data_IF_142139190684
#
_entry.id   IF_142139190684
#
_cell.length_a   1.000
_cell.length_b   1.000
_cell.length_c   1.000
_cell.angle_alpha   90.00
_cell.angle_beta   90.00
_cell.angle_gamma   90.00
#
_symmetry.space_group_name_H-M   'P 1'
#
loop_
_entity.id
_entity.type
_entity.pdbx_description
1 polymer ?
#
# COMPACT_ATOMS: atom_id res chain seq x y z
N UNK A 1 -43.73 22.01 -44.44
CA UNK A 1 -44.18 20.46 -43.92
C UNK A 1 -42.32 19.86 -44.24
N UNK A 2 -41.44 19.18 -43.17
CA UNK A 2 -40.66 18.44 -43.20
C UNK A 2 -39.34 19.25 -43.35
N UNK A 3 -38.33 18.53 -42.43
CA UNK A 3 -38.39 17.48 -41.59
C UNK A 3 -36.99 18.05 -41.03
N UNK A 4 -36.57 18.03 -39.79
CA UNK A 4 -35.93 17.49 -39.03
C UNK A 4 -34.26 17.42 -38.99
N UNK A 5 -33.36 18.10 -39.09
CA UNK A 5 -31.85 17.63 -39.58
C UNK A 5 -31.23 17.50 -38.27
N UNK A 6 -31.18 16.59 -37.72
CA UNK A 6 -30.63 15.73 -36.56
C UNK A 6 -29.03 16.50 -35.68
N UNK A 7 -29.30 16.95 -34.62
CA UNK A 7 -28.32 16.80 -33.52
C UNK A 7 -27.76 15.49 -33.43
N UNK A 8 -26.91 15.49 -33.69
CA UNK A 8 -25.99 14.05 -33.42
C UNK A 8 -25.27 14.54 -32.42
N UNK A 9 -25.41 14.41 -30.97
CA UNK A 9 -25.34 13.84 -29.73
C UNK A 9 -24.19 12.22 -29.73
N UNK A 10 -23.07 12.94 -30.12
CA UNK A 10 -22.18 12.01 -29.88
C UNK A 10 -22.09 12.04 -28.41
N UNK A 11 -23.38 11.24 -27.44
CA UNK A 11 -22.96 10.24 -26.28
C UNK A 11 -21.82 9.57 -26.25
N UNK A 12 -20.12 9.73 -26.76
CA UNK A 12 -19.42 9.07 -26.21
C UNK A 12 -19.64 8.51 -24.67
N UNK A 13 -20.41 7.62 -24.57
CA UNK A 13 -20.40 6.83 -23.04
C UNK A 13 -19.33 5.70 -22.73
N UNK A 14 -18.09 6.13 -22.87
CA UNK A 14 -17.05 6.01 -22.39
C UNK A 14 -17.00 4.76 -21.33
N UNK A 15 -17.30 3.14 -21.61
CA UNK A 15 -17.50 2.30 -20.74
C UNK A 15 -16.11 2.07 -20.24
N UNK A 16 -15.87 2.93 -19.50
CA UNK A 16 -14.99 2.89 -18.40
C UNK A 16 -15.29 1.76 -17.87
N UNK A 17 -14.41 0.21 -18.28
CA UNK A 17 -14.69 -1.17 -17.41
C UNK A 17 -13.95 -0.67 -15.79
N UNK A 18 -14.55 -0.26 -14.99
CA UNK A 18 -14.91 -0.04 -13.93
C UNK A 18 -14.05 -1.61 -13.57
N UNK A 19 -12.61 -1.10 -13.04
CA UNK A 19 -12.02 -2.27 -11.90
C UNK A 19 -12.74 -3.19 -11.20
N UNK A 20 -13.00 -4.50 -11.10
CA UNK A 20 -13.76 -5.51 -10.51
C UNK A 20 -13.88 -5.20 -8.87
N UNK A 21 -12.69 -4.40 -8.45
CA UNK A 21 -12.68 -3.63 -7.30
C UNK A 21 -12.03 -2.59 -7.79
N UNK A 22 -12.50 -1.38 -7.24
CA UNK A 22 -11.33 0.01 -7.13
C UNK A 22 -10.94 -0.16 -6.11
N UNK A 23 -9.69 0.93 -6.38
CA UNK A 23 -8.76 1.21 -4.42
C UNK A 23 -10.25 1.94 -4.10
N UNK A 24 -9.83 2.14 -2.89
CA UNK A 24 -10.60 3.01 -1.63
C UNK A 24 -10.61 4.49 -2.36
N UNK A 25 -11.63 5.11 -2.26
CA UNK A 25 -11.85 6.90 -2.26
C UNK A 25 -10.85 7.61 -1.95
N UNK A 26 -10.19 8.38 -2.91
CA UNK A 26 -8.98 8.99 -2.39
C UNK A 26 -7.84 8.45 -2.54
N UNK A 27 -7.75 7.58 -2.78
CA UNK A 27 -6.43 6.30 -2.61
C UNK A 27 -5.12 6.81 -3.62
N UNK A 28 -5.81 7.18 -4.78
CA UNK A 28 -4.73 7.48 -6.02
C UNK A 28 -4.20 8.70 -5.12
N UNK A 29 -4.97 9.27 -5.38
CA UNK A 29 -4.57 11.11 -5.48
C UNK A 29 -3.58 11.20 -3.64
N UNK A 30 -3.94 10.63 -2.94
CA UNK A 30 -3.20 10.45 -1.82
C UNK A 30 -2.22 9.64 -1.92
N UNK A 31 -1.85 8.60 -2.62
CA UNK A 31 -0.83 7.93 -2.00
C UNK A 31 0.37 8.17 -3.70
N UNK A 32 -0.17 8.42 -4.68
CA UNK A 32 0.44 8.63 -5.99
C UNK A 32 0.28 10.01 -6.77
N UNK A 33 -0.23 11.08 -6.00
CA UNK A 33 -0.67 12.32 -6.70
C UNK A 33 -1.15 11.95 -8.06
N UNK A 34 -1.85 10.81 -8.40
CA UNK A 34 -2.43 10.63 -9.65
C UNK A 34 -1.69 9.15 -10.59
N UNK A 35 -0.99 9.37 -10.66
CA UNK A 35 -0.54 8.22 -11.51
C UNK A 35 0.67 7.23 -10.52
N UNK A 36 0.64 6.27 -10.66
CA UNK A 36 1.52 5.19 -9.84
C UNK A 36 2.48 4.44 -10.43
N UNK A 37 2.25 4.14 -11.76
CA UNK A 37 3.32 4.08 -12.93
C UNK A 37 4.59 4.95 -12.66
N UNK A 38 3.87 6.35 -12.99
CA UNK A 38 4.81 7.46 -13.08
C UNK A 38 5.77 7.71 -11.84
N UNK A 39 5.55 7.14 -10.57
CA UNK A 39 6.33 7.56 -9.35
C UNK A 39 6.54 6.35 -8.61
N UNK A 40 6.00 5.10 -8.91
CA UNK A 40 6.65 4.12 -8.26
C UNK A 40 7.03 2.92 -8.57
N UNK A 41 6.27 2.77 -10.33
CA UNK A 41 7.24 1.19 -10.83
C UNK A 41 8.53 1.15 -11.37
N UNK A 42 9.08 0.06 -10.96
CA UNK A 42 10.95 -0.01 -11.31
C UNK A 42 11.19 0.27 -9.99
N UNK A 43 10.58 1.24 -8.54
CA UNK A 43 11.18 2.02 -8.02
C UNK A 43 11.66 1.04 -6.44
N UNK A 44 13.04 1.16 -6.12
CA UNK A 44 13.62 -0.05 -5.12
C UNK A 44 12.98 0.97 -3.64
N UNK A 45 13.03 0.22 -2.86
CA UNK A 45 11.90 0.60 -1.45
C UNK A 45 12.96 0.61 -0.53
N UNK A 46 12.61 1.97 0.31
CA UNK A 46 14.29 2.17 1.06
C UNK A 46 14.10 1.42 2.62
N UNK A 47 12.73 0.91 2.57
CA UNK A 47 12.77 0.35 3.89
C UNK A 47 11.75 -1.18 3.47
N UNK A 48 12.31 -1.98 3.37
CA UNK A 48 11.27 -3.55 3.39
C UNK A 48 11.78 -4.23 4.80
N UNK A 49 10.54 -4.83 4.96
CA UNK A 49 10.20 -5.88 6.19
C UNK A 49 9.82 -6.41 6.31
N UNK A 50 10.19 -8.01 6.34
CA UNK A 50 9.17 -9.16 5.94
C UNK A 50 8.66 -9.81 7.69
N UNK A 51 7.47 -10.22 8.01
CA UNK A 51 7.00 -10.51 8.78
C UNK A 51 6.08 -12.19 8.49
N UNK A 52 6.19 -12.93 9.52
CA UNK A 52 5.48 -14.34 9.47
C UNK A 52 4.55 -13.89 10.82
N UNK A 53 3.68 -13.22 10.40
CA UNK A 53 2.80 -12.76 11.21
C UNK A 53 0.79 -13.41 11.06
N UNK A 54 0.81 -14.03 11.83
CA UNK A 54 -0.50 -14.97 12.06
C UNK A 54 -1.60 -13.60 12.27
N UNK A 55 -3.47 -14.49 11.98
CA UNK A 55 -3.88 -13.12 11.39
C UNK A 55 -4.57 -12.78 13.25
N UNK A 56 -4.29 -13.62 14.11
CA UNK A 56 -4.67 -13.25 15.89
C UNK A 56 -3.86 -11.66 15.93
N UNK A 57 -2.65 -11.42 15.31
CA UNK A 57 -1.95 -9.97 15.45
C UNK A 57 -2.52 -9.29 14.35
N UNK A 58 -3.43 -9.52 13.45
CA UNK A 58 -3.30 -8.22 12.27
C UNK A 58 -4.57 -7.02 13.10
N UNK A 59 -5.49 -7.24 14.00
CA UNK A 59 -6.24 -6.10 14.33
C UNK A 59 -4.95 -5.28 15.40
N UNK A 60 -4.22 -5.55 16.14
CA UNK A 60 -3.14 -4.84 17.09
C UNK A 60 -1.93 -4.05 16.25
N UNK A 61 -1.28 -5.26 14.75
CA UNK A 61 -1.07 -4.27 14.04
C UNK A 61 -1.26 -3.21 13.32
N UNK A 62 -2.38 -3.46 12.72
CA UNK A 62 -3.51 -2.22 12.29
C UNK A 62 -3.79 -0.88 13.24
N UNK A 63 -3.89 -1.07 13.94
CA UNK A 63 -4.12 0.16 15.25
C UNK A 63 -2.46 0.95 15.30
N UNK A 64 -1.54 -0.02 15.33
CA UNK A 64 -0.16 0.41 15.07
C UNK A 64 -0.01 1.47 14.10
N UNK A 65 -0.89 1.23 13.09
CA UNK A 65 -0.10 1.56 11.66
C UNK A 65 -1.21 2.57 11.44
N UNK A 66 -2.50 2.44 11.97
CA UNK A 66 -2.88 3.80 12.25
C UNK A 66 -2.71 4.87 12.98
N UNK A 67 -2.15 4.19 14.34
CA UNK A 67 -1.72 5.53 15.19
C UNK A 67 -0.28 6.10 14.54
N UNK A 68 0.96 5.21 13.90
CA UNK A 68 1.78 5.88 13.06
C UNK A 68 1.14 6.81 12.41
N UNK A 69 0.12 6.47 11.53
CA UNK A 69 -0.33 7.31 10.44
C UNK A 69 -0.81 8.62 10.81
N UNK A 70 -1.40 8.90 11.75
CA UNK A 70 -2.40 9.98 12.95
C UNK A 70 -0.86 10.78 13.01
N UNK A 71 -0.16 10.44 13.85
CA UNK A 71 1.04 11.00 14.11
C UNK A 71 1.94 11.50 13.37
N UNK A 72 1.87 10.88 12.09
CA UNK A 72 2.85 11.84 11.08
C UNK A 72 1.93 12.42 10.36
N UNK A 73 0.37 12.67 10.04
CA UNK A 73 -0.23 13.62 9.47
C UNK A 73 -0.15 12.99 8.20
N UNK A 74 -0.33 11.55 8.39
CA UNK A 74 -0.21 10.44 7.12
C UNK A 74 -1.62 9.99 6.44
N UNK A 75 -2.33 9.71 4.85
CA UNK A 75 -3.32 9.25 5.06
C UNK A 75 -3.14 7.77 5.59
N UNK A 76 -4.39 7.00 5.81
CA UNK A 76 -3.97 5.56 6.25
C UNK A 76 -5.25 5.05 5.20
N UNK A 77 -4.95 3.92 4.71
CA UNK A 77 -6.47 3.90 4.12
C UNK A 77 -6.01 1.80 4.60
N UNK A 78 -7.08 1.03 4.71
CA UNK A 78 -7.36 -0.24 5.04
C UNK A 78 -8.34 -0.87 4.24
N UNK A 79 -8.01 -2.00 4.15
CA UNK A 79 -8.67 -2.85 3.64
C UNK A 79 -8.61 -4.93 3.84
N UNK A 80 -9.40 -5.00 4.22
CA UNK A 80 -9.28 -6.56 5.23
C UNK A 80 -10.74 -7.03 4.44
N UNK A 81 -9.92 -8.17 3.46
CA UNK A 81 -11.28 -9.08 2.78
C UNK A 81 -11.32 -10.69 3.38
N UNK A 82 -12.01 -11.05 3.46
CA UNK A 82 -12.58 -12.58 3.91
C UNK A 82 -13.84 -13.22 2.38
N UNK A 83 -13.06 -13.76 2.07
CA UNK A 83 -14.04 -13.92 0.47
C UNK A 83 -13.22 -15.55 -0.32
N UNK A 84 -14.09 -16.20 -0.64
CA UNK A 84 -13.60 -17.11 -1.76
C UNK A 84 -12.25 -17.79 -1.46
N UNK A 85 -11.77 -18.04 -0.36
CA UNK A 85 -10.58 -18.51 -0.02
C UNK A 85 -9.07 -17.74 -0.15
N UNK A 86 -9.86 -16.48 0.23
CA UNK A 86 -8.53 -15.34 0.16
C UNK A 86 -8.70 -14.60 1.31
N UNK A 87 -7.84 -14.74 2.33
CA UNK A 87 -7.85 -13.84 3.75
C UNK A 87 -6.56 -12.85 3.31
N UNK A 88 -7.14 -11.67 3.61
CA UNK A 88 -6.05 -10.60 2.82
C UNK A 88 -5.69 -9.73 4.04
N UNK A 89 -4.97 -9.07 4.22
CA UNK A 89 -4.38 -7.91 5.03
C UNK A 89 -4.07 -7.05 4.05
N UNK A 90 -4.63 -5.75 3.75
CA UNK A 90 -3.47 -4.65 3.04
C UNK A 90 -4.17 -3.27 3.49
N UNK A 91 -2.87 -2.57 4.25
CA UNK A 91 -2.79 -1.47 4.82
C UNK A 91 -2.26 -0.27 4.11
N UNK A 92 -2.39 0.43 3.42
CA UNK A 92 -1.55 1.74 3.07
C UNK A 92 -1.31 2.91 3.79
N UNK A 93 0.17 3.15 4.15
CA UNK A 93 0.02 5.15 4.38
C UNK A 93 0.49 5.88 3.49
N UNK A 94 0.20 7.13 3.16
CA UNK A 94 0.98 7.78 2.03
C UNK A 94 0.54 9.22 2.28
N UNK A 95 1.40 10.08 1.30
CA UNK A 95 1.39 11.24 0.93
C UNK A 95 1.38 12.14 0.17
N UNK A 96 0.63 13.15 -0.53
CA UNK A 96 0.87 13.18 -1.87
C UNK A 96 2.23 13.92 -2.08
N UNK A 97 2.75 14.76 -0.89
CA UNK A 97 4.34 15.20 -0.91
C UNK A 97 5.53 13.74 -1.17
N UNK A 98 4.73 12.90 -1.49
CA UNK A 98 6.12 11.75 -2.01
C UNK A 98 6.27 10.32 -1.08
N UNK A 99 5.73 10.11 -0.39
CA UNK A 99 5.34 9.19 0.90
C UNK A 99 4.62 8.22 -0.06
N UNK A 100 5.01 7.15 0.28
CA UNK A 100 4.21 5.63 -0.12
C UNK A 100 4.63 4.45 0.91
N UNK A 101 3.97 4.01 1.93
CA UNK A 101 4.36 3.09 2.58
C UNK A 101 2.91 1.68 2.48
N UNK A 102 3.44 0.75 2.42
CA UNK A 102 1.94 -0.57 2.17
C UNK A 102 2.42 -1.79 2.90
N UNK A 103 1.52 -2.20 3.31
CA UNK A 103 1.60 -3.68 3.88
C UNK A 103 0.45 -4.43 3.62
N UNK A 104 1.22 -5.23 2.91
CA UNK A 104 0.12 -6.81 2.17
C UNK A 104 0.41 -8.11 2.78
N UNK A 105 -0.95 -8.58 3.01
CA UNK A 105 -0.31 -10.23 3.14
C UNK A 105 -1.94 -10.72 2.77
N UNK A 106 -1.73 -11.71 2.28
CA UNK A 106 -2.61 -12.61 1.54
C UNK A 106 -2.34 -14.09 2.35
N UNK A 107 -3.52 -14.57 2.29
CA UNK A 107 -3.59 -16.11 2.99
C UNK A 107 -4.53 -16.74 1.65
N UNK A 108 -4.36 -17.76 0.86
CA UNK A 108 -4.80 -18.46 0.02
C UNK A 108 -5.19 -19.79 0.81
N UNK A 109 -6.82 -19.99 0.81
CA UNK A 109 -7.47 -21.35 0.99
C UNK A 109 -6.46 -22.95 0.31
N UNK A 110 -6.41 -22.22 -1.27
CA UNK A 110 -6.03 -23.53 -2.05
C UNK A 110 -4.40 -23.29 -2.21
N UNK A 111 -3.71 -24.51 -1.82
CA UNK A 111 -2.56 -24.93 -1.36
C UNK A 111 -1.57 -24.87 -2.41
N UNK A 112 -2.00 -24.62 -3.86
CA UNK A 112 -1.32 -24.48 -5.06
C UNK A 112 -0.62 -22.62 -4.91
N UNK A 113 -1.08 -22.20 -4.00
CA UNK A 113 0.34 -20.64 -4.46
C UNK A 113 0.14 -20.60 -2.62
N UNK A 114 1.49 -20.55 -2.97
CA UNK A 114 2.56 -19.82 -1.86
C UNK A 114 2.03 -19.18 -0.86
N UNK A 115 1.84 -19.02 0.63
CA UNK A 115 1.35 -17.65 1.56
C UNK A 115 2.51 -17.42 1.72
N UNK A 116 2.98 -15.59 1.32
CA UNK A 116 3.78 -15.55 1.56
C UNK A 116 4.20 -14.64 2.78
N UNK A 117 5.13 -14.21 2.83
CA UNK A 117 5.22 -13.16 4.13
C UNK A 117 4.62 -12.14 4.21
N UNK A 118 3.91 -11.69 5.22
CA UNK A 118 4.05 -10.56 5.05
C UNK A 118 4.88 -9.07 5.13
N UNK A 119 4.42 -8.33 3.89
CA UNK A 119 5.63 -7.69 3.52
C UNK A 119 5.22 -6.22 3.55
N UNK A 120 5.99 -5.64 4.70
CA UNK A 120 6.07 -3.94 4.59
C UNK A 120 7.05 -3.66 3.99
N UNK A 121 6.35 -2.26 3.27
CA UNK A 121 7.60 -1.63 2.06
C UNK A 121 7.08 -0.25 2.12
N UNK A 122 8.36 0.64 2.27
CA UNK A 122 8.16 2.75 2.31
C UNK A 122 9.46 2.59 0.91
N UNK A 123 8.73 3.58 0.00
CA UNK A 123 9.18 3.92 -1.15
C UNK A 123 9.00 5.82 -0.80
N UNK A 124 9.49 6.22 -1.05
CA UNK A 124 9.78 7.72 -1.25
C UNK A 124 9.96 8.48 -3.14
N UNK A 125 9.10 9.10 -3.66
CA UNK A 125 9.32 10.01 -4.71
C UNK A 125 9.47 10.90 -4.57
N UNK A 126 9.12 11.79 -3.88
CA UNK A 126 9.13 13.20 -3.56
C UNK A 126 9.79 13.24 -2.57
N UNK A 127 10.34 14.80 -1.78
CA UNK A 127 10.65 15.07 -0.48
C UNK A 127 11.56 14.16 0.38
N UNK A 128 12.51 13.49 -0.19
CA UNK A 128 13.19 12.10 0.43
C UNK A 128 13.43 12.66 1.57
N UNK A 129 14.12 13.72 1.88
CA UNK A 129 15.22 14.00 3.16
C UNK A 129 14.12 14.12 3.96
N UNK A 130 12.46 14.79 3.74
CA UNK A 130 11.71 14.93 4.83
C UNK A 130 10.83 13.55 5.36
N UNK A 131 11.50 12.98 4.82
CA UNK A 131 10.72 11.01 5.19
C UNK A 131 11.35 10.07 5.74
N UNK A 132 12.64 11.07 6.59
CA UNK A 132 14.20 9.84 6.83
C UNK A 132 13.80 9.15 8.31
N UNK A 133 13.10 10.50 9.11
CA UNK A 133 12.10 10.60 10.25
C UNK A 133 10.98 9.59 10.56
N UNK A 134 10.50 9.43 9.50
CA UNK A 134 9.25 8.62 8.91
C UNK A 134 9.42 7.14 9.04
N UNK A 135 10.61 7.01 8.31
CA UNK A 135 11.13 5.79 7.98
C UNK A 135 11.91 5.17 8.85
N UNK A 136 12.34 5.57 9.86
CA UNK A 136 13.05 4.98 10.95
C UNK A 136 12.25 5.06 12.45
N UNK A 137 10.64 5.99 11.94
CA UNK A 137 9.95 5.80 13.10
C UNK A 137 9.16 4.14 13.05
N UNK A 138 8.85 4.06 11.85
CA UNK A 138 8.59 3.25 11.39
C UNK A 138 9.29 1.89 11.74
N UNK A 139 10.64 1.47 11.21
CA UNK A 139 11.75 0.89 11.22
C UNK A 139 11.81 0.27 12.84
N UNK A 140 12.08 1.49 13.80
CA UNK A 140 12.33 1.23 15.42
C UNK A 140 10.63 0.74 16.16
N UNK A 141 9.78 1.04 15.34
CA UNK A 141 8.11 0.84 16.33
C UNK A 141 8.35 -0.89 15.56
N UNK A 142 8.21 -1.43 14.26
CA UNK A 142 8.29 -2.72 14.02
C UNK A 142 9.40 -3.57 15.18
N UNK A 143 11.05 -3.07 14.68
CA UNK A 143 12.01 -3.70 15.64
C UNK A 143 11.28 -3.86 17.24
N UNK A 144 10.85 -2.92 17.57
CA UNK A 144 10.16 -2.84 18.81
C UNK A 144 9.22 -3.90 19.67
N UNK A 145 8.20 -3.75 18.79
CA UNK A 145 6.76 -4.55 19.26
C UNK A 145 6.81 -6.14 18.24
N UNK A 146 7.33 -6.58 17.10
CA UNK A 146 7.55 -7.40 16.42
C UNK A 146 8.82 -8.27 15.69
N UNK A 147 9.80 -8.00 16.46
CA UNK A 147 11.10 -8.53 16.04
C UNK A 147 11.60 -9.83 16.11
N UNK A 148 10.80 -10.66 17.22
CA UNK A 148 10.50 -12.14 16.74
C UNK A 148 9.37 -12.83 16.16
N UNK A 149 8.33 -11.82 15.17
CA UNK A 149 8.43 -12.38 13.87
C UNK A 149 8.90 -12.36 12.65
N UNK A 150 10.13 -11.38 12.56
CA UNK A 150 11.05 -11.21 11.45
C UNK A 150 11.25 -12.36 11.09
N UNK A 151 11.26 -12.75 9.40
CA UNK A 151 11.84 -13.85 8.56
C UNK A 151 13.63 -13.09 8.43
N UNK A 152 14.22 -14.30 9.75
CA UNK A 152 15.57 -14.82 9.57
C UNK A 152 16.20 -14.79 8.91
N UNK A 153 16.00 -14.13 7.42
CA UNK A 153 17.52 -14.44 6.16
C UNK A 153 17.37 -12.94 5.06
N UNK A 154 16.44 -12.04 5.27
CA UNK A 154 16.62 -10.68 4.39
C UNK A 154 16.99 -9.37 5.21
N UNK A 155 17.34 -9.65 5.86
CA UNK A 155 17.80 -8.50 6.84
C UNK A 155 19.42 -7.89 6.87
N UNK A 156 19.89 -8.48 5.52
CA UNK A 156 21.78 -7.96 5.44
C UNK A 156 21.55 -7.00 3.64
N UNK A 157 19.71 -7.04 3.63
CA UNK A 157 19.58 -5.66 2.37
C UNK A 157 18.79 -4.61 3.16
N UNK A 158 19.62 -4.04 4.10
CA UNK A 158 19.71 -2.69 4.20
C UNK A 158 20.52 -2.02 3.79
N UNK A 159 20.23 -1.42 2.34
CA UNK A 159 21.10 -1.05 1.55
C UNK A 159 22.05 0.56 1.97
N UNK A 160 23.52 0.35 2.06
CA UNK A 160 24.12 1.39 2.46
C UNK A 160 23.54 2.94 1.92
N UNK A 161 22.98 3.78 2.69
CA UNK A 161 23.11 5.06 3.09
C UNK A 161 24.02 5.15 2.23
N UNK A 162 23.78 5.46 1.29
CA UNK A 162 25.15 6.47 0.26
C UNK A 162 24.77 7.51 0.37
N UNK A 163 25.24 8.44 1.15
CA UNK A 163 25.59 10.40 1.07
C UNK A 163 25.85 10.73 -0.26
#
# INVERSE_FOLDING_TARGET
MHRILSFILILFTISGCEPAYPPPEGYVDSCYGGDFGEKLAGSKPELLITLELGVEHWPKLKGQLEKIAKENNVRFFFDEREYDGLTMFNASLCSEDGLYMNVDKRIWANSDVSNSPMMLTIYTYKNQSEWVTFIENVKSSMERNWKEYFVKNQSEVSLKLSY
#
